data_IF_162103133272
#
_entry.id   IF_162103133272
#
_cell.length_a   1.000
_cell.length_b   1.000
_cell.length_c   1.000
_cell.angle_alpha   90.00
_cell.angle_beta   90.00
_cell.angle_gamma   90.00
#
_symmetry.space_group_name_H-M   'P 1'
#
loop_
_entity.id
_entity.type
_entity.pdbx_description
1 polymer ?
#
# COMPACT_ATOMS: atom_id res chain seq x y z
N UNK A 1 -3.45 15.04 18.87
CA UNK A 1 -3.30 14.31 17.46
C UNK A 1 -4.57 14.95 16.59
N UNK A 2 -4.26 15.58 15.11
CA UNK A 2 -5.26 15.36 14.34
C UNK A 2 -6.10 14.37 13.88
N UNK A 3 -7.29 14.16 13.56
CA UNK A 3 -8.05 12.97 13.08
C UNK A 3 -8.41 13.41 11.85
N UNK A 4 -8.15 12.88 10.56
CA UNK A 4 -8.66 12.83 9.44
C UNK A 4 -9.60 11.76 8.50
N UNK A 5 -11.02 11.92 8.45
CA UNK A 5 -11.63 10.79 7.49
C UNK A 5 -12.25 11.27 6.20
N UNK A 6 -12.00 10.19 5.28
CA UNK A 6 -12.27 10.46 3.83
C UNK A 6 -13.00 9.12 3.45
N UNK A 7 -13.82 9.19 2.29
CA UNK A 7 -13.97 7.85 1.89
C UNK A 7 -14.62 8.54 0.54
N UNK A 8 -14.75 7.32 -0.42
CA UNK A 8 -15.24 7.12 -1.50
C UNK A 8 -16.13 6.08 -2.19
N UNK A 9 -16.49 5.63 -3.19
CA UNK A 9 -17.42 4.88 -3.64
C UNK A 9 -16.62 4.16 -5.03
N UNK A 10 -16.32 3.13 -4.72
CA UNK A 10 -15.90 1.85 -5.80
C UNK A 10 -17.23 1.08 -6.56
N UNK A 11 -17.55 1.41 -7.49
CA UNK A 11 -18.78 0.68 -8.30
C UNK A 11 -17.73 -0.66 -8.98
N UNK A 12 -17.56 -1.75 -7.72
CA UNK A 12 -17.22 -2.64 -8.28
C UNK A 12 -17.34 -3.80 -7.25
N UNK A 13 -17.53 -5.20 -7.19
CA UNK A 13 -17.57 -6.50 -6.12
C UNK A 13 -16.45 -5.76 -5.37
N UNK A 14 -16.78 -6.42 -3.87
CA UNK A 14 -15.72 -6.52 -2.70
C UNK A 14 -14.96 -7.11 -2.90
N UNK A 15 -15.18 -8.20 -3.36
CA UNK A 15 -13.66 -9.47 -3.46
C UNK A 15 -12.55 -8.69 -4.51
N UNK A 16 -13.04 -7.94 -5.47
CA UNK A 16 -12.13 -7.27 -6.60
C UNK A 16 -11.25 -6.70 -6.06
N UNK A 17 -11.89 -5.67 -4.96
CA UNK A 17 -11.37 -4.43 -4.66
C UNK A 17 -10.56 -4.76 -3.70
N UNK A 18 -10.97 -5.99 -2.64
CA UNK A 18 -10.07 -6.28 -1.44
C UNK A 18 -8.83 -7.27 -1.79
N UNK A 19 -8.70 -7.78 -3.38
CA UNK A 19 -8.16 -8.86 -3.63
C UNK A 19 -7.02 -7.43 -3.79
N UNK A 20 -7.10 -6.18 -4.75
CA UNK A 20 -5.89 -5.01 -4.71
C UNK A 20 -5.90 -4.79 -3.50
N UNK A 21 -6.38 -4.33 -2.62
CA UNK A 21 -6.53 -3.48 -1.31
C UNK A 21 -5.00 -4.55 -0.29
N UNK A 22 -5.69 -5.94 -0.28
CA UNK A 22 -4.88 -6.52 1.01
C UNK A 22 -3.90 -6.36 0.50
N UNK A 23 -3.06 -6.52 -0.67
CA UNK A 23 -1.64 -6.15 -0.62
C UNK A 23 -1.15 -5.20 -0.46
N UNK A 24 -0.15 -4.96 0.44
CA UNK A 24 0.09 -3.62 1.02
C UNK A 24 1.14 -3.30 0.23
N UNK A 25 1.83 -4.25 -0.10
CA UNK A 25 2.97 -4.14 -1.08
C UNK A 25 2.58 -3.45 -2.86
N UNK A 26 0.95 -3.84 -3.12
CA UNK A 26 1.01 -3.51 -4.50
C UNK A 26 0.81 -2.38 -4.76
N UNK A 27 0.76 -1.32 -4.14
CA UNK A 27 0.41 0.01 -4.47
C UNK A 27 0.89 0.55 -5.33
N UNK A 28 2.24 0.03 -5.99
CA UNK A 28 3.09 0.63 -7.09
C UNK A 28 2.37 0.46 -8.46
N UNK A 29 1.01 -0.84 -8.92
CA UNK A 29 0.57 -1.26 -9.59
C UNK A 29 -0.92 -0.21 -9.67
N UNK A 30 -1.17 0.58 -8.95
CA UNK A 30 -2.57 1.39 -8.55
C UNK A 30 -2.48 2.80 -8.36
N UNK A 31 -1.39 3.25 -7.43
CA UNK A 31 -1.00 4.68 -6.87
C UNK A 31 0.17 5.14 -7.78
N UNK A 32 0.17 6.32 -8.62
CA UNK A 32 0.42 7.32 -9.61
C UNK A 32 1.72 7.54 -9.10
N UNK A 33 2.00 7.83 -7.98
CA UNK A 33 2.97 8.26 -7.50
C UNK A 33 4.01 7.22 -7.11
N UNK A 34 3.97 6.09 -6.80
CA UNK A 34 5.03 5.40 -6.76
C UNK A 34 5.96 5.49 -8.15
N UNK A 35 7.04 4.93 -7.71
CA UNK A 35 8.02 4.69 -8.54
C UNK A 35 8.81 3.13 -8.57
N UNK A 36 8.70 2.47 -7.53
CA UNK A 36 8.92 1.39 -7.17
C UNK A 36 8.83 1.10 -5.44
N UNK A 37 8.05 -0.33 -5.31
CA UNK A 37 8.02 -0.75 -3.88
C UNK A 37 8.27 -2.70 -3.45
N UNK A 38 8.92 -2.60 -2.63
CA UNK A 38 9.16 -3.78 -2.13
C UNK A 38 9.10 -3.84 -0.63
N UNK A 39 8.67 -5.36 -0.36
CA UNK A 39 9.07 -5.50 1.03
C UNK A 39 10.13 -6.53 1.32
N UNK A 40 10.79 -5.68 2.78
CA UNK A 40 11.85 -6.19 3.44
C UNK A 40 11.40 -7.54 3.60
N UNK A 41 12.76 -8.30 4.35
CA UNK A 41 13.04 -9.59 4.85
C UNK A 41 12.29 -10.99 3.67
N UNK A 42 11.52 -10.66 3.01
CA UNK A 42 10.60 -11.87 2.33
C UNK A 42 9.88 -11.76 2.52
N UNK A 43 9.04 -11.46 3.62
CA UNK A 43 8.04 -11.49 4.73
C UNK A 43 6.79 -11.52 3.19
N UNK A 44 5.68 -12.33 3.94
CA UNK A 44 4.31 -12.29 3.20
C UNK A 44 3.63 -10.63 3.00
N UNK A 45 3.60 -10.13 1.50
CA UNK A 45 3.23 -8.65 1.99
C UNK A 45 1.98 -8.40 2.79
N UNK A 46 0.90 -9.35 2.67
CA UNK A 46 -0.29 -9.26 3.80
C UNK A 46 0.23 -9.92 5.46
N UNK A 47 1.02 -10.05 5.71
CA UNK A 47 1.23 -10.41 7.47
C UNK A 47 1.34 -8.98 8.10
N UNK A 48 0.83 -9.02 8.96
CA UNK A 48 0.82 -8.09 10.10
C UNK A 48 2.42 -8.16 10.42
N UNK A 49 3.18 -6.73 10.70
CA UNK A 49 4.70 -6.67 11.31
C UNK A 49 5.56 -6.74 9.62
N UNK A 50 4.85 -7.04 8.45
CA UNK A 50 5.68 -6.81 7.42
C UNK A 50 5.89 -5.32 6.83
N UNK A 51 7.28 -4.76 6.90
CA UNK A 51 8.09 -3.50 6.23
C UNK A 51 7.77 -3.53 4.73
N UNK A 52 7.56 -2.67 4.09
CA UNK A 52 7.31 -1.95 2.49
C UNK A 52 8.15 -1.14 2.80
N UNK A 53 9.33 -1.13 1.51
CA UNK A 53 10.34 0.00 1.25
C UNK A 53 9.90 0.53 -0.33
N UNK A 54 9.35 1.61 -0.20
CA UNK A 54 9.40 2.28 -1.40
C UNK A 54 9.66 3.78 -2.07
N UNK A 55 9.66 4.21 -3.10
CA UNK A 55 9.78 5.36 -3.84
C UNK A 55 9.24 5.67 -4.21
N UNK A 56 8.96 7.07 -4.29
CA UNK A 56 8.13 8.37 -4.88
C UNK A 56 8.74 8.44 -6.37
N UNK A 57 7.52 9.34 -6.82
CA UNK A 57 8.73 9.35 -8.78
C UNK A 57 9.18 10.99 -8.03
N UNK A 58 9.34 11.70 -6.96
CA UNK A 58 9.84 13.05 -6.98
C UNK A 58 11.11 12.76 -6.24
N UNK A 59 11.43 11.26 -5.84
CA UNK A 59 12.68 10.67 -4.79
C UNK A 59 12.25 10.75 -3.67
N UNK A 60 11.17 10.74 -3.29
CA UNK A 60 10.44 10.87 -1.58
C UNK A 60 10.92 9.46 -1.34
N UNK A 61 11.47 9.08 0.11
CA UNK A 61 11.50 7.22 0.12
C UNK A 61 10.96 6.99 1.72
N UNK A 62 9.98 5.85 1.45
CA UNK A 62 9.80 5.90 2.66
C UNK A 62 9.87 4.27 3.38
N UNK A 63 9.76 4.14 4.36
CA UNK A 63 9.38 3.00 5.27
C UNK A 63 7.78 2.90 5.98
N UNK A 64 7.10 1.59 5.54
CA UNK A 64 6.00 1.73 6.29
C UNK A 64 5.37 -0.05 7.26
N UNK A 65 5.22 0.29 8.06
CA UNK A 65 4.61 -1.18 8.84
C UNK A 65 3.60 -1.45 8.74
N UNK A 66 2.80 -2.76 8.33
CA UNK A 66 1.18 -3.12 8.59
C UNK A 66 1.14 -3.66 10.09
N UNK A 67 0.16 -2.59 10.40
CA UNK A 67 0.02 -3.02 11.89
C UNK A 67 -1.32 -3.46 11.88
#
# INVERSE_FOLDING_TARGET
MVRVCQSTIIDAPIDEVWAILRDFNGHDRWHPAIAFSEIEDGEPGDAVGSVRHFRLNDGGELREQLL
#
